data_IF_049852069423
#
_entry.id   IF_049852069423
#
_cell.length_a   1.000
_cell.length_b   1.000
_cell.length_c   1.000
_cell.angle_alpha   90.00
_cell.angle_beta   90.00
_cell.angle_gamma   90.00
#
_symmetry.space_group_name_H-M   'P 1'
#
loop_
_entity.id
_entity.type
_entity.pdbx_description
1 polymer ?
#
# COMPACT_ATOMS: atom_id res chain seq x y z
N UNK A 1 -15.99 -6.44 40.02
CA UNK A 1 -15.74 -5.45 39.90
C UNK A 1 -15.89 -5.08 38.79
N UNK A 2 -16.70 -4.00 38.57
CA UNK A 2 -17.67 -3.88 37.25
C UNK A 2 -17.06 -2.55 37.45
N UNK A 3 -15.94 -1.90 36.37
CA UNK A 3 -15.70 -0.75 35.94
C UNK A 3 -16.39 0.10 35.60
N UNK A 4 -17.15 1.06 36.30
CA UNK A 4 -18.22 2.19 35.35
C UNK A 4 -17.51 2.92 34.11
N UNK A 5 -18.15 2.89 33.29
CA UNK A 5 -17.74 3.51 32.09
C UNK A 5 -18.65 4.49 31.58
N UNK A 6 -18.07 6.00 32.52
CA UNK A 6 -18.79 7.26 32.12
C UNK A 6 -18.26 7.61 30.92
N UNK A 7 -19.50 7.18 29.76
CA UNK A 7 -19.82 7.67 28.56
C UNK A 7 -20.09 8.69 27.97
N UNK A 8 -18.86 10.02 28.47
CA UNK A 8 -18.90 11.04 27.78
C UNK A 8 -18.47 10.42 26.32
N UNK A 9 -19.99 10.51 25.78
CA UNK A 9 -19.88 10.22 24.19
C UNK A 9 -19.43 11.91 23.38
N UNK A 10 -18.80 12.49 23.00
CA UNK A 10 -18.16 13.43 22.72
C UNK A 10 -19.01 13.79 21.73
N UNK A 11 -20.31 14.34 21.67
CA UNK A 11 -21.02 14.55 21.30
C UNK A 11 -20.09 15.57 19.91
N UNK A 12 -20.41 15.19 18.48
CA UNK A 12 -19.98 15.96 17.43
C UNK A 12 -19.88 17.46 17.69
N UNK A 13 -19.24 18.78 17.43
CA UNK A 13 -19.71 20.00 17.86
C UNK A 13 -21.07 20.33 17.15
N UNK A 14 -21.94 20.62 17.62
CA UNK A 14 -23.33 20.92 16.48
C UNK A 14 -23.01 22.45 15.55
N UNK A 15 -22.19 22.28 14.49
CA UNK A 15 -22.12 23.31 13.54
C UNK A 15 -23.20 23.88 12.91
N UNK A 16 -23.90 25.02 13.58
CA UNK A 16 -24.87 25.59 12.87
C UNK A 16 -23.80 25.91 11.44
N UNK A 17 -24.51 25.00 10.38
CA UNK A 17 -24.12 25.29 8.93
C UNK A 17 -24.69 27.04 8.18
N UNK A 18 -25.39 27.92 9.72
CA UNK A 18 -25.66 29.35 9.11
C UNK A 18 -24.37 30.03 9.80
N UNK A 19 -23.08 30.31 9.31
CA UNK A 19 -22.47 30.64 9.20
C UNK A 19 -22.88 32.60 8.82
N UNK A 20 -22.67 33.46 9.82
CA UNK A 20 -22.92 34.81 9.01
C UNK A 20 -23.57 35.27 8.09
N UNK A 21 -25.17 35.75 8.19
CA UNK A 21 -25.43 35.93 6.61
C UNK A 21 -25.54 37.96 7.31
N UNK A 22 -24.36 38.03 6.31
CA UNK A 22 -24.01 39.82 6.17
C UNK A 22 -25.55 40.12 5.72
N UNK A 23 -25.86 41.01 6.10
CA UNK A 23 -27.50 41.36 5.08
C UNK A 23 -26.99 42.11 4.29
N UNK A 24 -26.88 41.47 2.95
CA UNK A 24 -26.38 42.30 1.55
C UNK A 24 -27.59 43.21 1.40
N UNK A 25 -27.25 44.45 1.74
CA UNK A 25 -28.07 45.92 1.10
C UNK A 25 -28.34 45.93 -0.27
N UNK A 26 -29.15 45.63 -0.89
CA UNK A 26 -30.20 45.10 -1.93
C UNK A 26 -29.53 46.40 -2.91
N UNK A 27 -28.16 46.31 -3.53
CA UNK A 27 -27.50 47.12 -4.65
C UNK A 27 -28.59 46.66 -5.95
N UNK A 28 -28.82 47.63 -6.43
CA UNK A 28 -29.47 47.83 -7.85
C UNK A 28 -29.34 46.48 -8.80
N UNK A 29 -30.11 45.82 -9.46
CA UNK A 29 -30.56 44.73 -9.85
C UNK A 29 -28.76 44.95 -11.26
N UNK A 30 -28.08 43.60 -11.46
CA UNK A 30 -26.80 43.33 -12.02
C UNK A 30 -27.81 43.88 -13.63
N UNK A 31 -26.94 44.20 -14.39
CA UNK A 31 -27.24 43.77 -15.63
C UNK A 31 -27.11 42.04 -16.24
N UNK A 32 -27.97 41.55 -16.87
CA UNK A 32 -28.04 40.23 -17.04
C UNK A 32 -26.68 40.13 -16.98
N UNK A 33 -25.86 41.21 -18.01
CA UNK A 33 -24.50 40.42 -18.82
C UNK A 33 -23.65 40.24 -17.58
N UNK A 34 -23.48 41.18 -15.87
CA UNK A 34 -22.64 41.19 -14.71
C UNK A 34 -23.37 39.90 -14.18
N UNK A 35 -24.42 39.10 -14.30
CA UNK A 35 -25.13 38.07 -13.57
C UNK A 35 -24.10 36.52 -14.57
N UNK A 36 -24.62 36.52 -15.67
CA UNK A 36 -23.34 35.75 -16.71
C UNK A 36 -22.44 35.52 -16.40
N UNK A 37 -21.47 36.97 -16.03
CA UNK A 37 -20.14 37.03 -16.08
C UNK A 37 -19.72 36.39 -14.36
N UNK A 38 -20.89 36.40 -13.52
CA UNK A 38 -20.38 35.99 -12.32
C UNK A 38 -20.93 34.43 -12.05
N UNK A 39 -22.56 34.25 -12.77
CA UNK A 39 -22.54 32.37 -12.96
C UNK A 39 -21.44 31.79 -13.84
N UNK A 40 -20.63 32.28 -14.53
CA UNK A 40 -19.24 31.64 -15.47
C UNK A 40 -18.03 31.26 -14.89
N UNK A 41 -17.70 32.86 -14.05
CA UNK A 41 -16.72 32.63 -12.89
C UNK A 41 -16.78 31.46 -11.60
N UNK A 42 -17.89 31.31 -11.33
CA UNK A 42 -18.07 30.57 -10.29
C UNK A 42 -18.17 28.90 -11.04
N UNK A 43 -18.38 28.98 -12.11
CA UNK A 43 -18.35 27.82 -13.17
C UNK A 43 -17.17 26.98 -12.99
N UNK A 44 -16.63 27.98 -13.32
CA UNK A 44 -14.85 27.96 -13.52
C UNK A 44 -13.75 27.69 -12.28
N UNK A 45 -14.42 28.58 -11.40
CA UNK A 45 -13.62 28.30 -10.36
C UNK A 45 -13.96 26.25 -9.85
N UNK A 46 -15.21 26.24 -9.94
CA UNK A 46 -15.95 24.88 -9.00
C UNK A 46 -14.96 23.48 -10.34
N UNK A 47 -15.35 23.57 -11.41
CA UNK A 47 -14.50 23.26 -12.29
C UNK A 47 -13.06 22.86 -12.49
N UNK A 48 -12.38 24.14 -12.22
CA UNK A 48 -10.64 23.91 -11.43
C UNK A 48 -10.47 23.52 -10.04
N UNK A 49 -11.46 23.18 -9.28
CA UNK A 49 -11.52 22.81 -7.80
C UNK A 49 -11.76 21.25 -7.97
N UNK A 50 -12.49 20.84 -8.98
CA UNK A 50 -13.06 19.55 -9.36
C UNK A 50 -12.07 18.79 -9.43
N UNK A 51 -11.11 19.40 -11.06
CA UNK A 51 -9.82 19.19 -11.60
C UNK A 51 -8.64 18.96 -10.28
N UNK A 52 -7.99 19.96 -9.37
CA UNK A 52 -7.02 19.04 -8.59
C UNK A 52 -8.25 18.20 -7.62
N UNK A 53 -9.04 17.89 -7.38
CA UNK A 53 -9.25 17.23 -6.36
C UNK A 53 -8.98 15.41 -7.25
N UNK A 54 -9.64 15.72 -8.38
CA UNK A 54 -9.06 14.61 -9.52
C UNK A 54 -7.83 13.86 -9.56
N UNK A 55 -7.02 15.17 -9.86
CA UNK A 55 -5.45 14.85 -9.89
C UNK A 55 -4.94 14.55 -8.33
N UNK A 56 -5.04 14.87 -7.20
CA UNK A 56 -4.86 14.52 -6.19
C UNK A 56 -5.25 13.26 -5.53
N UNK A 57 -6.19 13.01 -5.94
CA UNK A 57 -6.94 11.15 -5.58
C UNK A 57 -5.81 10.42 -6.74
N UNK A 58 -5.36 10.62 -7.71
CA UNK A 58 -5.28 9.62 -9.12
C UNK A 58 -3.73 9.89 -8.25
N UNK A 59 -3.24 11.00 -7.78
CA UNK A 59 -1.69 10.73 -7.45
C UNK A 59 -1.47 9.92 -5.84
N UNK A 60 -2.88 9.99 -5.27
CA UNK A 60 -2.53 9.25 -4.32
C UNK A 60 -3.17 7.62 -4.21
N UNK A 61 -3.62 7.48 -5.69
CA UNK A 61 -4.17 6.36 -6.38
C UNK A 61 -2.36 5.52 -6.61
N UNK A 62 -1.91 6.54 -7.33
CA UNK A 62 -0.09 6.01 -8.12
C UNK A 62 0.47 5.21 -7.20
N UNK A 63 0.62 6.55 -5.61
CA UNK A 63 1.38 6.22 -4.66
C UNK A 63 1.51 4.71 -4.18
N UNK A 64 -0.67 4.85 -3.62
CA UNK A 64 -0.65 3.31 -3.14
C UNK A 64 -0.08 2.00 -4.29
N UNK A 65 -0.72 2.43 -5.77
CA UNK A 65 -0.24 1.14 -6.54
C UNK A 65 1.58 0.90 -6.71
N UNK A 66 2.10 2.08 -6.58
CA UNK A 66 3.60 2.21 -6.69
C UNK A 66 4.18 1.50 -5.66
N UNK A 67 3.59 1.99 -4.30
CA UNK A 67 3.62 1.29 -2.68
C UNK A 67 3.39 -0.74 -2.68
N UNK A 68 2.51 -0.80 -3.52
CA UNK A 68 2.02 -1.93 -3.20
C UNK A 68 3.16 -3.19 -4.05
N UNK A 69 3.14 -2.43 -5.55
CA UNK A 69 4.00 -3.10 -6.42
C UNK A 69 5.63 -3.25 -5.51
N UNK A 70 6.30 -2.31 -4.84
CA UNK A 70 7.35 -1.92 -4.59
C UNK A 70 7.13 -3.04 -3.36
N UNK A 71 6.14 -3.27 -2.86
CA UNK A 71 6.16 -4.86 -1.44
C UNK A 71 6.46 -6.07 -2.16
N UNK A 72 5.54 -6.28 -3.24
CA UNK A 72 5.55 -7.26 -4.04
C UNK A 72 6.67 -7.67 -4.50
N UNK A 73 7.57 -6.93 -5.16
CA UNK A 73 8.79 -7.03 -5.77
C UNK A 73 10.28 -7.39 -4.45
N UNK A 74 9.86 -6.60 -3.38
CA UNK A 74 10.90 -6.69 -2.35
C UNK A 74 10.77 -8.04 -1.70
N UNK A 75 9.52 -8.52 -1.57
CA UNK A 75 9.02 -9.40 -1.13
C UNK A 75 9.57 -11.00 -1.53
N UNK A 76 9.31 -11.15 -3.00
CA UNK A 76 9.68 -11.90 -3.68
C UNK A 76 11.42 -11.85 -3.98
N UNK A 77 11.84 -10.95 -3.81
CA UNK A 77 13.37 -10.87 -4.10
C UNK A 77 14.00 -11.56 -2.68
N UNK A 78 13.40 -10.96 -1.60
CA UNK A 78 14.25 -11.42 -0.17
C UNK A 78 13.87 -13.20 -0.34
N UNK A 79 12.60 -13.65 -0.46
CA UNK A 79 12.62 -15.04 -0.84
C UNK A 79 13.26 -16.11 -1.31
N UNK A 80 13.73 -14.99 -3.13
CA UNK A 80 14.60 -15.74 -4.16
C UNK A 80 15.63 -15.71 -2.74
N UNK A 81 16.14 -14.77 -2.09
CA UNK A 81 17.97 -14.62 -1.56
C UNK A 81 18.03 -15.80 -0.79
N UNK A 82 16.77 -15.43 0.10
CA UNK A 82 16.60 -16.74 1.27
C UNK A 82 16.81 -18.12 0.99
N UNK A 83 16.60 -18.09 -0.53
CA UNK A 83 16.47 -19.98 -0.66
C UNK A 83 17.17 -20.12 -1.52
N UNK A 84 18.13 -19.24 -2.38
CA UNK A 84 19.63 -19.67 -2.33
C UNK A 84 20.80 -19.71 -1.50
N UNK A 85 20.92 -18.89 -0.29
CA UNK A 85 21.23 -19.24 0.96
C UNK A 85 21.47 -20.40 1.60
N UNK A 86 19.92 -20.73 1.80
CA UNK A 86 19.54 -22.13 2.07
C UNK A 86 20.33 -23.28 1.51
N UNK A 87 19.89 -23.06 0.13
CA UNK A 87 20.49 -23.98 -0.89
C UNK A 87 21.90 -24.21 -0.36
N UNK A 88 22.70 -22.87 -0.94
CA UNK A 88 24.14 -23.42 -0.36
C UNK A 88 24.51 -23.91 0.95
N UNK A 89 23.53 -23.86 2.14
CA UNK A 89 23.69 -24.25 3.10
C UNK A 89 23.74 -25.52 3.16
N UNK A 90 22.76 -26.30 2.66
CA UNK A 90 21.97 -27.90 2.68
C UNK A 90 23.41 -28.51 1.46
N UNK A 91 23.61 -27.78 0.48
CA UNK A 91 24.31 -28.35 -0.21
C UNK A 91 25.87 -28.31 -0.07
N UNK A 92 26.47 -27.54 0.81
CA UNK A 92 27.47 -27.92 1.82
C UNK A 92 27.68 -28.86 3.03
N UNK A 93 26.00 -29.15 3.37
CA UNK A 93 25.87 -30.18 4.30
C UNK A 93 25.71 -31.39 3.72
N UNK A 94 25.57 -31.44 2.03
CA UNK A 94 25.64 -32.77 1.42
C UNK A 94 26.98 -33.18 1.23
N UNK A 95 27.84 -32.20 0.99
CA UNK A 95 28.98 -31.93 0.50
C UNK A 95 29.95 -32.75 1.72
N UNK A 96 29.76 -32.28 2.86
CA UNK A 96 29.97 -32.61 4.26
C UNK A 96 29.76 -33.98 4.43
N UNK A 97 28.44 -34.79 3.89
CA UNK A 97 28.14 -35.44 4.70
C UNK A 97 28.46 -36.80 4.31
N UNK A 98 29.21 -36.98 5.73
CA UNK A 98 30.01 -38.48 5.46
C UNK A 98 29.22 -39.80 5.68
N UNK A 99 28.75 -40.68 5.08
CA UNK A 99 28.18 -42.43 5.18
C UNK A 99 27.80 -42.48 6.45
N UNK A 100 28.24 -42.33 7.45
CA UNK A 100 27.61 -42.45 8.56
C UNK A 100 26.93 -41.29 9.36
N UNK A 101 25.92 -40.86 8.47
CA UNK A 101 24.68 -39.78 9.04
C UNK A 101 22.73 -40.42 8.69
N UNK A 102 22.35 -40.06 10.09
CA UNK A 102 21.07 -40.30 9.85
C UNK A 102 20.38 -40.76 8.09
N UNK A 103 19.66 -41.80 8.06
CA UNK A 103 19.21 -41.98 6.60
C UNK A 103 18.33 -40.95 5.78
N UNK A 104 17.03 -41.13 6.86
CA UNK A 104 16.40 -39.89 6.49
C UNK A 104 16.81 -38.44 6.14
N UNK A 105 18.20 -38.21 6.98
CA UNK A 105 18.99 -36.92 6.36
C UNK A 105 19.59 -36.83 5.08
N UNK A 106 19.91 -37.74 4.82
CA UNK A 106 21.04 -37.98 3.65
C UNK A 106 19.79 -38.74 2.58
N UNK A 107 18.71 -38.95 2.64
CA UNK A 107 17.84 -39.50 1.54
C UNK A 107 17.21 -37.87 0.73
N UNK A 108 16.84 -36.94 1.70
CA UNK A 108 16.50 -35.73 1.49
C UNK A 108 17.74 -34.96 0.53
N UNK A 109 18.64 -34.75 1.07
CA UNK A 109 19.64 -34.44 0.42
C UNK A 109 20.45 -35.30 -0.76
N UNK A 110 20.04 -36.14 -1.13
CA UNK A 110 19.96 -37.17 -2.23
C UNK A 110 19.05 -36.89 -2.96
N UNK A 111 17.94 -36.43 -2.84
CA UNK A 111 16.94 -36.25 -3.82
C UNK A 111 16.82 -34.78 -4.37
N UNK A 112 17.79 -34.45 -3.53
CA UNK A 112 16.97 -32.47 -4.00
C UNK A 112 18.56 -31.98 -4.74
N UNK A 113 19.91 -32.58 -3.83
CA UNK A 113 20.78 -32.01 -4.79
C UNK A 113 21.88 -33.04 -5.20
N UNK A 114 21.72 -34.21 -5.43
CA UNK A 114 22.55 -35.58 -6.30
C UNK A 114 22.05 -35.01 -7.59
N UNK A 115 23.16 -34.78 -8.14
CA UNK A 115 23.31 -34.58 -9.66
C UNK A 115 24.29 -35.32 -10.03
N UNK A 116 23.73 -36.79 -11.16
CA UNK A 116 24.29 -37.75 -11.82
C UNK A 116 25.90 -37.18 -12.24
N UNK A 117 25.75 -36.11 -13.28
CA UNK A 117 26.27 -35.07 -13.81
C UNK A 117 27.66 -35.22 -12.99
N UNK A 118 27.76 -34.78 -11.49
CA UNK A 118 28.20 -34.13 -11.15
C UNK A 118 28.96 -34.93 -9.90
N UNK A 119 27.74 -35.96 -9.35
CA UNK A 119 28.02 -36.80 -8.48
C UNK A 119 28.29 -38.51 -8.61
N UNK A 120 28.53 -38.76 -9.94
CA UNK A 120 28.24 -40.20 -10.19
C UNK A 120 29.84 -40.81 -9.46
N UNK A 121 30.86 -40.40 -9.14
CA UNK A 121 31.77 -40.60 -8.00
C UNK A 121 31.65 -41.24 -6.44
N UNK A 122 30.34 -40.79 -5.96
CA UNK A 122 30.34 -40.28 -4.85
C UNK A 122 29.60 -41.88 -4.13
N UNK A 123 29.05 -42.37 -5.22
CA UNK A 123 28.00 -44.22 -5.21
C UNK A 123 29.06 -44.99 -5.55
#
# INVERSE_FOLDING_TARGET
MFSHFDGQYRSRPRVSLRGASKQASRTSFPTTDALLIFVFWVKEAKDTLLQRAHLEREQRENARRRTAAAVSVQSLYRGHRDREKQYGVFRAQFDNSTAGNDLQSLSRLLIIFYTERKDHSRL
#
